data_IF_621785520666
#
_entry.id   IF_621785520666
#
_cell.length_a   1.000
_cell.length_b   1.000
_cell.length_c   1.000
_cell.angle_alpha   90.00
_cell.angle_beta   90.00
_cell.angle_gamma   90.00
#
_symmetry.space_group_name_H-M   'P 1'
#
loop_
_entity.id
_entity.type
_entity.pdbx_description
1 polymer ?
#
# COMPACT_ATOMS: atom_id res chain seq x y z
N UNK A 1 6.07 -25.36 -24.18
CA UNK A 1 6.06 -23.64 -24.11
C UNK A 1 5.12 -22.99 -24.80
N UNK A 2 4.57 -21.67 -24.39
CA UNK A 2 3.48 -21.61 -24.67
C UNK A 2 4.30 -19.78 -25.03
N UNK A 3 3.79 -19.35 -26.78
CA UNK A 3 4.87 -17.73 -26.90
C UNK A 3 3.44 -16.82 -26.46
N UNK A 4 3.43 -15.77 -25.64
CA UNK A 4 2.85 -14.71 -25.74
C UNK A 4 3.08 -13.72 -26.25
N UNK A 5 2.39 -13.12 -27.12
CA UNK A 5 2.19 -11.91 -28.06
C UNK A 5 2.10 -10.70 -27.51
N UNK A 6 2.48 -9.53 -27.40
CA UNK A 6 1.85 -8.18 -27.11
C UNK A 6 2.50 -7.18 -27.70
N UNK A 7 1.97 -6.16 -27.14
CA UNK A 7 2.20 -4.69 -28.05
C UNK A 7 3.24 -4.51 -26.90
N UNK A 8 3.47 -4.27 -25.55
CA UNK A 8 4.42 -3.87 -24.23
C UNK A 8 3.97 -5.18 -23.60
N UNK A 9 5.03 -5.13 -23.05
CA UNK A 9 5.55 -5.99 -21.76
C UNK A 9 6.17 -5.18 -20.92
N UNK A 10 5.31 -5.31 -19.88
CA UNK A 10 5.91 -4.44 -18.11
C UNK A 10 6.52 -5.34 -17.56
N UNK A 11 7.70 -4.80 -16.83
CA UNK A 11 8.56 -6.19 -15.76
C UNK A 11 8.60 -5.30 -14.47
N UNK A 12 8.00 -6.03 -13.53
CA UNK A 12 7.48 -5.42 -12.51
C UNK A 12 5.83 -4.91 -12.25
N UNK A 13 5.51 -5.30 -11.20
CA UNK A 13 4.14 -4.54 -10.94
C UNK A 13 4.05 -3.63 -9.21
N UNK A 14 5.11 -2.89 -9.70
CA UNK A 14 5.60 -1.71 -8.61
C UNK A 14 4.35 -0.73 -8.80
N UNK A 15 4.53 0.28 -8.48
CA UNK A 15 3.53 1.65 -8.96
C UNK A 15 3.82 2.21 -10.02
N UNK A 16 5.74 2.13 -10.48
CA UNK A 16 5.93 2.32 -12.02
C UNK A 16 4.86 1.66 -13.20
N UNK A 17 5.33 0.10 -12.64
CA UNK A 17 4.95 -0.74 -13.83
C UNK A 17 3.58 -0.49 -13.86
N UNK A 18 2.67 -0.94 -12.83
CA UNK A 18 1.50 -0.41 -13.02
C UNK A 18 0.53 0.59 -13.72
N UNK A 19 0.95 1.70 -13.32
CA UNK A 19 0.82 2.79 -14.12
C UNK A 19 0.95 2.65 -15.39
N UNK A 20 2.25 2.03 -16.07
CA UNK A 20 2.58 2.20 -17.48
C UNK A 20 1.67 1.15 -18.23
N UNK A 21 1.27 0.12 -17.43
CA UNK A 21 0.10 -1.01 -17.80
C UNK A 21 -0.81 -0.34 -18.18
N UNK A 22 -1.36 -0.18 -17.04
CA UNK A 22 -2.90 0.37 -16.96
C UNK A 22 -3.30 1.63 -18.09
N UNK A 23 -2.19 2.78 -18.04
CA UNK A 23 -2.27 3.71 -19.50
C UNK A 23 -2.12 3.08 -20.50
N UNK A 24 -1.21 2.21 -20.71
CA UNK A 24 -1.03 1.35 -22.16
C UNK A 24 -2.34 0.68 -22.56
N UNK A 25 -3.58 -0.27 -21.62
CA UNK A 25 -4.39 -1.22 -21.97
C UNK A 25 -5.05 0.02 -21.92
N UNK A 26 -5.86 1.16 -21.56
CA UNK A 26 -6.31 2.15 -21.88
C UNK A 26 -6.33 3.18 -23.20
N UNK A 27 -5.33 2.61 -23.89
CA UNK A 27 -5.03 3.14 -24.91
C UNK A 27 -4.98 2.08 -26.17
N UNK A 28 -5.48 0.76 -25.93
CA UNK A 28 -5.82 -0.22 -26.57
C UNK A 28 -4.76 -1.50 -27.14
N UNK A 29 -3.54 -0.97 -26.47
CA UNK A 29 -2.42 -2.02 -26.35
C UNK A 29 -2.39 -2.82 -25.66
N UNK A 30 -2.26 -4.03 -26.69
CA UNK A 30 -1.94 -5.68 -25.78
C UNK A 30 -0.75 -5.38 -24.81
N UNK A 31 -0.94 -5.21 -23.62
CA UNK A 31 -0.18 -5.49 -22.46
C UNK A 31 -0.12 -6.69 -21.71
N UNK A 32 0.89 -6.75 -21.87
CA UNK A 32 1.60 -8.16 -20.63
C UNK A 32 2.18 -7.38 -19.38
N UNK A 33 1.84 -7.95 -18.05
CA UNK A 33 2.74 -7.45 -17.42
C UNK A 33 3.39 -8.38 -16.43
N UNK A 34 3.94 -8.61 -15.71
CA UNK A 34 5.02 -9.35 -15.48
C UNK A 34 5.70 -8.99 -13.69
N UNK A 35 5.19 -9.71 -12.93
CA UNK A 35 5.72 -10.00 -11.74
C UNK A 35 5.83 -11.33 -10.60
N UNK A 36 7.63 -11.31 -10.21
CA UNK A 36 7.88 -12.18 -9.62
C UNK A 36 7.78 -12.61 -7.93
N UNK A 37 7.16 -11.35 -7.76
CA UNK A 37 6.60 -11.34 -6.13
C UNK A 37 5.12 -10.80 -5.84
N UNK A 38 4.93 -10.06 -4.93
CA UNK A 38 3.41 -9.61 -4.78
C UNK A 38 3.00 -8.37 -5.74
N UNK A 39 2.05 -8.62 -6.22
CA UNK A 39 2.18 -7.07 -6.91
C UNK A 39 1.37 -5.97 -6.35
N UNK A 40 1.75 -4.70 -6.82
CA UNK A 40 1.88 -3.17 -6.10
C UNK A 40 3.39 -2.96 -5.40
N UNK A 41 3.71 -4.53 -5.36
CA UNK A 41 5.42 -3.47 -5.11
C UNK A 41 5.51 -3.38 -3.67
N UNK A 42 7.14 -2.54 -3.70
CA UNK A 42 7.49 -2.00 -2.64
C UNK A 42 6.44 -1.30 -1.26
N UNK A 43 6.01 -0.39 -2.57
CA UNK A 43 5.11 0.84 -2.08
C UNK A 43 3.86 0.28 -1.20
N UNK A 44 3.41 -0.69 -1.69
CA UNK A 44 1.79 -0.98 -1.48
C UNK A 44 2.34 -2.01 0.01
N UNK A 45 3.44 -2.99 -0.16
CA UNK A 45 3.19 -4.26 0.68
C UNK A 45 4.45 -4.20 1.72
N UNK A 46 5.70 -2.92 1.83
CA UNK A 46 6.57 -2.72 2.71
C UNK A 46 7.09 -1.61 2.65
N UNK A 47 6.12 -0.64 2.00
CA UNK A 47 6.79 1.32 2.06
C UNK A 47 5.63 2.16 2.49
N UNK A 48 5.48 2.81 1.50
CA UNK A 48 4.91 4.10 1.69
C UNK A 48 3.13 3.54 2.18
N UNK A 49 2.21 2.50 1.83
CA UNK A 49 1.05 1.67 2.57
C UNK A 49 1.21 1.46 4.10
N UNK A 50 2.31 0.81 4.45
CA UNK A 50 2.28 0.57 5.46
C UNK A 50 2.70 1.70 6.51
N UNK A 51 3.72 1.99 6.26
CA UNK A 51 4.48 3.31 6.81
C UNK A 51 3.36 4.12 7.38
N UNK A 52 2.61 4.47 6.68
CA UNK A 52 1.79 5.59 6.74
C UNK A 52 0.59 5.22 7.43
N UNK A 53 0.15 4.20 7.48
CA UNK A 53 -0.34 3.51 7.92
C UNK A 53 0.04 3.23 9.52
N UNK A 54 1.14 3.04 9.91
CA UNK A 54 1.93 3.17 11.02
C UNK A 54 2.05 4.32 12.18
N UNK A 55 2.65 5.31 11.65
CA UNK A 55 2.50 6.57 11.35
C UNK A 55 1.54 7.82 11.83
N UNK A 56 0.02 6.98 11.60
CA UNK A 56 -1.79 7.32 12.01
C UNK A 56 -1.87 6.77 12.82
N UNK A 57 -1.58 5.70 13.35
CA UNK A 57 -1.57 5.05 14.77
C UNK A 57 -0.76 5.40 15.76
N UNK A 58 0.71 5.86 15.61
CA UNK A 58 1.20 6.45 16.32
C UNK A 58 0.67 8.13 16.58
N UNK A 59 0.14 8.85 15.85
CA UNK A 59 -0.21 9.67 15.64
C UNK A 59 -1.38 10.43 16.78
N UNK A 60 -2.29 8.82 16.61
CA UNK A 60 -3.35 8.66 17.87
C UNK A 60 -3.10 8.20 19.32
N UNK A 61 -2.16 7.58 19.14
CA UNK A 61 -0.88 7.46 20.51
C UNK A 61 -0.69 8.63 21.08
N UNK A 62 0.41 9.57 20.47
CA UNK A 62 1.03 10.79 20.56
C UNK A 62 -0.38 11.97 20.88
N UNK A 63 -1.85 11.38 20.49
CA UNK A 63 -2.63 12.34 21.03
C UNK A 63 -3.00 12.23 22.55
N UNK A 64 -3.02 11.36 23.03
CA UNK A 64 -3.18 11.06 24.40
C UNK A 64 -1.99 12.09 25.59
N UNK A 65 -0.86 12.61 24.83
CA UNK A 65 -0.02 13.74 25.71
C UNK A 65 -0.07 15.14 25.29
N UNK A 66 -0.47 15.32 23.82
CA UNK A 66 -0.23 16.49 22.92
C UNK A 66 -1.10 17.28 23.44
N UNK A 67 -2.37 16.86 23.96
CA UNK A 67 -3.58 18.30 24.32
C UNK A 67 -3.18 19.11 25.68
N UNK A 68 -2.17 19.30 26.21
CA UNK A 68 -2.00 19.53 27.70
C UNK A 68 -1.78 21.12 27.43
N UNK A 69 -1.38 21.90 26.15
CA UNK A 69 -1.66 23.26 25.94
C UNK A 69 -3.21 23.40 25.43
N UNK A 70 -3.66 22.76 25.16
CA UNK A 70 -5.34 23.19 24.79
C UNK A 70 -6.16 22.68 26.72
N UNK A 71 -5.68 22.48 28.03
CA UNK A 71 -5.98 22.03 28.35
C UNK A 71 -6.80 20.82 29.03
N UNK A 72 -6.18 19.94 27.86
CA UNK A 72 -6.57 18.52 28.13
C UNK A 72 -5.48 17.60 28.54
N UNK A 73 -5.91 16.65 29.82
CA UNK A 73 -4.86 16.09 30.82
C UNK A 73 -4.62 15.26 30.07
N UNK A 74 -2.91 14.99 29.98
CA UNK A 74 -2.27 14.03 29.22
C UNK A 74 -2.57 12.47 30.07
N UNK A 75 -2.44 11.45 29.54
CA UNK A 75 -2.72 10.46 29.73
C UNK A 75 -1.95 9.29 29.17
N UNK A 76 -1.24 8.24 29.56
CA UNK A 76 -0.30 7.04 28.99
C UNK A 76 -1.26 6.73 28.14
N UNK A 77 -1.27 6.27 26.87
CA UNK A 77 -2.20 5.70 26.06
C UNK A 77 -1.70 4.12 26.47
N UNK A 78 -2.77 3.10 26.09
CA UNK A 78 -2.84 1.44 26.41
C UNK A 78 -2.59 1.12 24.66
N UNK A 79 -1.50 0.98 24.69
CA UNK A 79 -1.14 0.94 23.14
C UNK A 79 -1.42 -1.27 22.96
N UNK A 80 -2.14 -1.81 21.80
CA UNK A 80 -2.10 -3.10 21.24
C UNK A 80 -1.19 -3.30 20.50
N UNK A 81 -0.03 -3.32 20.17
CA UNK A 81 0.59 -3.45 19.40
C UNK A 81 -0.17 -4.60 18.17
N UNK A 82 -0.22 -5.65 18.78
CA UNK A 82 -0.32 -6.79 17.60
C UNK A 82 -1.87 -5.82 17.26
N UNK A 83 -2.71 -5.33 17.28
CA UNK A 83 -4.13 -5.12 16.88
C UNK A 83 -3.98 -4.17 16.30
N UNK A 84 -2.78 -2.90 16.32
CA UNK A 84 -2.01 -1.92 15.47
C UNK A 84 -1.04 -2.51 14.59
N UNK A 85 -0.67 -3.93 14.38
CA UNK A 85 -0.21 -4.68 12.75
C UNK A 85 -1.27 -4.99 12.32
N UNK A 86 -2.43 -5.60 12.88
CA UNK A 86 -3.49 -6.44 12.03
C UNK A 86 -4.21 -5.15 11.62
N UNK A 87 -3.97 -3.98 11.75
CA UNK A 87 -4.72 -3.23 11.18
C UNK A 87 -3.82 -2.35 9.91
N UNK A 88 -2.40 -2.19 9.94
CA UNK A 88 -1.97 -2.11 9.10
C UNK A 88 -1.67 -3.27 7.82
N UNK A 89 -1.91 -4.19 8.08
CA UNK A 89 -2.03 -5.88 7.06
C UNK A 89 -3.46 -5.38 6.30
N UNK A 90 -4.86 -5.15 7.41
CA UNK A 90 -5.94 -4.79 6.88
C UNK A 90 -5.90 -3.58 5.78
N UNK A 91 -5.17 -2.63 5.83
CA UNK A 91 -5.21 -1.38 5.14
C UNK A 91 -4.20 -1.96 3.75
N UNK A 92 -3.47 -2.27 3.89
CA UNK A 92 -2.88 -3.01 2.66
C UNK A 92 -3.41 -3.89 2.14
N UNK A 93 -4.32 -4.83 2.80
CA UNK A 93 -5.10 -6.15 1.94
C UNK A 93 -6.45 -4.80 1.45
N UNK A 94 -7.27 -3.81 2.02
CA UNK A 94 -8.00 -3.14 1.07
C UNK A 94 -7.42 -2.38 -0.13
N UNK A 95 -5.78 -2.13 -0.16
CA UNK A 95 -5.65 -1.00 -0.96
C UNK A 95 -5.37 -2.25 -2.20
N UNK A 96 -5.13 -3.58 -2.12
CA UNK A 96 -4.40 -4.44 -3.04
C UNK A 96 -5.28 -4.48 -4.10
N UNK A 97 -6.39 -4.98 -3.90
CA UNK A 97 -7.39 -4.99 -5.25
C UNK A 97 -6.79 -3.86 -6.16
N UNK A 98 -6.90 -2.58 -5.73
CA UNK A 98 -6.41 -1.63 -6.81
C UNK A 98 -5.24 -1.51 -7.41
N UNK A 99 -4.51 -2.12 -6.81
CA UNK A 99 -2.75 -2.76 -7.73
C UNK A 99 -2.79 -4.07 -7.78
N UNK A 100 -3.62 -4.80 -8.44
CA UNK A 100 -4.09 -5.95 -8.79
C UNK A 100 -4.07 -6.07 -10.23
N UNK A 101 -4.47 -6.78 -10.68
CA UNK A 101 -4.82 -7.46 -12.48
C UNK A 101 -5.71 -7.53 -12.46
N UNK A 102 -6.28 -6.95 -12.94
CA UNK A 102 -8.39 -7.63 -13.38
C UNK A 102 -7.60 -8.28 -14.75
#
# INVERSE_FOLDING_TARGET
MTDISCDICVIGAGSGGLSVAAAASQFGEKVVLIEKGEMGGDCLNYGCVPSKALLAAGKHAHAFSSGVEFGVAAQPPKVYFAKTMAHVKDVIAGIAPHDSQE
#
